data_IF_401850209920
#
_entry.id   IF_401850209920
#
_cell.length_a   1.000
_cell.length_b   1.000
_cell.length_c   1.000
_cell.angle_alpha   90.00
_cell.angle_beta   90.00
_cell.angle_gamma   90.00
#
_symmetry.space_group_name_H-M   'P 1'
#
loop_
_entity.id
_entity.type
_entity.pdbx_description
1 polymer ?
#
# COMPACT_ATOMS: atom_id res chain seq x y z
N UNK A 1 12.18 16.88 -8.22
CA UNK A 1 12.68 15.44 -7.55
C UNK A 1 13.47 15.12 -7.94
N UNK A 2 14.72 14.86 -6.98
CA UNK A 2 16.26 14.37 -7.23
C UNK A 2 16.82 13.48 -6.32
N UNK A 3 17.47 12.27 -6.87
CA UNK A 3 17.63 10.53 -7.17
C UNK A 3 18.46 11.40 -5.74
N UNK A 4 19.37 12.01 -5.60
CA UNK A 4 20.05 12.33 -4.33
C UNK A 4 19.39 12.86 -3.06
N UNK A 5 18.82 12.91 -3.23
CA UNK A 5 17.80 13.16 -2.10
C UNK A 5 16.76 12.23 -1.41
N UNK A 6 17.11 10.95 -2.25
CA UNK A 6 15.95 9.87 -2.04
C UNK A 6 14.65 9.87 -2.82
N UNK A 7 14.14 11.19 -3.84
CA UNK A 7 13.26 10.98 -4.44
C UNK A 7 12.52 9.77 -5.19
N UNK A 8 11.28 9.76 -5.88
CA UNK A 8 10.93 9.00 -6.51
C UNK A 8 9.37 8.17 -5.54
N UNK A 9 8.51 7.88 -6.67
CA UNK A 9 7.44 7.50 -6.16
C UNK A 9 7.40 6.01 -4.87
N UNK A 10 8.09 5.38 -5.71
CA UNK A 10 8.94 4.08 -4.28
C UNK A 10 9.11 4.58 -2.84
N UNK A 11 9.77 5.63 -2.81
CA UNK A 11 10.34 6.15 -1.97
C UNK A 11 9.42 7.36 -0.93
N UNK A 12 8.46 7.84 -1.74
CA UNK A 12 7.45 8.46 -0.83
C UNK A 12 6.30 8.36 -1.08
N UNK A 13 5.74 7.21 -1.92
CA UNK A 13 4.30 6.60 -1.76
C UNK A 13 4.35 5.06 -1.77
N UNK A 14 5.61 4.36 -2.20
CA UNK A 14 5.57 2.86 -1.88
C UNK A 14 6.19 2.32 -0.90
N UNK A 15 6.30 2.99 -0.49
CA UNK A 15 7.22 2.97 1.19
C UNK A 15 6.31 2.55 2.13
N UNK A 16 4.57 2.88 1.83
CA UNK A 16 3.98 3.37 2.69
C UNK A 16 3.23 1.78 2.44
N UNK A 17 2.91 0.94 1.42
CA UNK A 17 2.69 0.03 1.25
C UNK A 17 3.70 -1.10 1.46
N UNK A 18 4.64 -0.57 1.37
CA UNK A 18 5.37 -1.86 1.79
C UNK A 18 5.88 -2.10 3.33
N UNK A 19 5.44 -1.13 4.16
CA UNK A 19 5.67 -0.89 5.17
C UNK A 19 4.38 -1.89 6.22
N UNK A 20 3.19 -1.16 5.27
CA UNK A 20 1.74 -2.02 5.85
C UNK A 20 1.96 -3.80 5.39
N UNK A 21 2.76 -4.21 4.28
CA UNK A 21 2.93 -5.48 3.92
C UNK A 21 3.41 -6.23 4.97
N UNK A 22 5.05 -6.09 5.07
CA UNK A 22 5.77 -6.42 6.64
C UNK A 22 5.19 -6.38 7.74
N UNK A 23 4.52 -5.24 7.98
CA UNK A 23 4.18 -5.07 9.21
C UNK A 23 2.52 -6.29 9.81
N UNK A 24 2.23 -6.45 8.80
CA UNK A 24 0.77 -7.10 8.66
C UNK A 24 1.07 -8.37 8.94
N UNK A 25 2.14 -9.27 7.62
CA UNK A 25 2.96 -10.21 7.90
C UNK A 25 3.63 -10.62 9.27
N UNK A 26 4.24 -9.63 9.61
CA UNK A 26 5.05 -9.84 10.38
C UNK A 26 6.40 -10.68 9.89
N UNK A 27 6.56 -10.43 8.71
CA UNK A 27 8.00 -11.43 7.97
C UNK A 27 8.56 -10.60 6.77
N UNK A 28 9.71 -10.97 6.07
CA UNK A 28 10.21 -10.67 5.25
C UNK A 28 9.88 -11.14 3.99
N UNK A 29 10.23 -10.58 2.74
CA UNK A 29 9.80 -11.14 1.78
C UNK A 29 10.86 -12.10 1.19
N UNK A 30 10.74 -13.33 0.36
CA UNK A 30 11.96 -13.85 0.26
C UNK A 30 11.97 -13.69 -1.31
N UNK A 31 11.59 -12.93 -2.20
CA UNK A 31 11.79 -12.57 -3.03
C UNK A 31 11.10 -11.21 -4.11
N UNK A 32 11.54 -10.32 -4.19
CA UNK A 32 10.78 -8.91 -4.88
C UNK A 32 11.18 -8.77 -6.20
N UNK A 33 10.11 -8.30 -6.82
CA UNK A 33 9.88 -8.24 -8.75
C UNK A 33 9.00 -6.53 -9.29
N UNK A 34 10.25 -5.69 -8.99
CA UNK A 34 9.43 -4.46 -9.70
C UNK A 34 9.96 -3.96 -10.84
N UNK A 35 8.46 -4.08 -11.29
CA UNK A 35 8.30 -2.85 -12.55
C UNK A 35 8.43 -1.48 -12.16
N UNK A 36 8.84 -0.63 -12.97
CA UNK A 36 9.25 0.98 -12.76
C UNK A 36 9.13 1.30 -14.12
N UNK A 37 8.76 2.81 -14.10
CA UNK A 37 8.95 4.19 -15.08
C UNK A 37 9.72 4.74 -14.37
N UNK A 38 10.59 5.26 -15.34
CA UNK A 38 11.85 6.42 -14.86
C UNK A 38 10.86 7.71 -15.21
N UNK A 39 11.04 8.33 -15.05
CA UNK A 39 11.59 10.06 -15.89
C UNK A 39 12.82 10.18 -15.92
N UNK A 40 13.23 10.05 -17.16
CA UNK A 40 14.55 10.99 -17.27
C UNK A 40 15.41 11.83 -17.23
N UNK A 41 14.25 12.99 -16.71
CA UNK A 41 14.74 14.60 -16.69
C UNK A 41 15.48 14.38 -14.90
N UNK A 42 14.75 13.74 -14.27
CA UNK A 42 15.08 13.60 -12.69
C UNK A 42 15.81 12.27 -12.21
N UNK A 43 15.85 11.31 -13.35
CA UNK A 43 15.93 9.93 -13.09
C UNK A 43 16.28 9.40 -11.65
N UNK A 44 14.31 9.38 -10.99
CA UNK A 44 13.50 8.83 -10.32
C UNK A 44 12.32 8.46 -10.56
N UNK A 45 12.04 7.03 -10.42
CA UNK A 45 10.61 6.19 -10.37
C UNK A 45 9.03 7.23 -10.49
N UNK A 46 8.97 7.03 -11.38
CA UNK A 46 7.13 7.61 -11.16
C UNK A 46 5.54 6.98 -11.29
N UNK A 47 6.16 5.45 -11.24
CA UNK A 47 5.24 4.60 -11.20
C UNK A 47 5.88 3.43 -11.15
N UNK A 48 5.13 2.67 -9.77
CA UNK A 48 6.17 1.29 -9.42
C UNK A 48 4.82 0.50 -9.26
N UNK A 49 5.18 -1.26 -9.31
CA UNK A 49 4.34 -2.03 -9.61
C UNK A 49 5.33 -2.66 -9.12
N UNK A 50 4.73 -3.56 -7.86
CA UNK A 50 6.02 -5.09 -7.35
C UNK A 50 4.82 -5.87 -6.47
N UNK A 51 5.71 -6.87 -6.70
CA UNK A 51 5.60 -8.52 -6.74
C UNK A 51 6.26 -9.17 -5.43
N UNK A 52 5.27 -9.08 -4.35
CA UNK A 52 6.53 -9.95 -3.02
C UNK A 52 5.76 -10.85 -3.32
N UNK A 53 6.83 -11.77 -2.73
CA UNK A 53 6.53 -13.22 -2.05
C UNK A 53 7.39 -13.88 -0.71
N UNK A 54 6.32 -14.40 -0.04
CA UNK A 54 7.01 -14.71 1.23
C UNK A 54 6.90 -16.15 1.68
N UNK A 55 7.32 -16.46 3.21
CA UNK A 55 7.20 -17.71 3.26
C UNK A 55 5.88 -18.60 3.64
N UNK A 56 5.65 -19.82 3.81
CA UNK A 56 4.13 -20.28 3.95
C UNK A 56 3.28 -19.61 2.47
N UNK A 57 3.74 -19.73 1.56
CA UNK A 57 2.93 -19.33 -0.02
C UNK A 57 2.28 -17.87 0.26
N UNK A 58 2.23 -17.08 1.19
CA UNK A 58 2.12 -15.64 1.16
C UNK A 58 2.47 -14.61 0.13
N UNK A 59 1.50 -13.90 -0.42
CA UNK A 59 2.29 -13.05 -1.88
C UNK A 59 1.29 -11.62 -1.54
N UNK A 60 2.21 -10.68 -2.10
CA UNK A 60 1.76 -9.61 -1.87
C UNK A 60 1.75 -8.92 -3.35
N UNK A 61 0.83 -7.56 -3.94
CA UNK A 61 0.83 -6.98 -4.56
C UNK A 61 1.24 -5.43 -4.09
N UNK A 62 1.66 -4.39 -4.59
CA UNK A 62 1.57 -3.16 -4.64
C UNK A 62 2.31 -2.26 -5.61
N UNK A 63 1.85 -1.46 -5.91
CA UNK A 63 1.71 -0.31 -6.66
C UNK A 63 1.71 0.99 -5.87
N UNK A 64 2.64 1.77 -6.48
CA UNK A 64 2.61 3.31 -6.17
C UNK A 64 3.11 4.12 -7.90
N UNK A 65 2.14 5.54 -7.52
CA UNK A 65 2.46 6.28 -8.85
C UNK A 65 2.32 7.65 -8.44
N UNK A 66 2.65 8.71 -9.10
CA UNK A 66 2.53 10.53 -9.14
C UNK A 66 1.66 10.44 -10.07
N UNK A 67 1.95 9.23 -11.31
CA UNK A 67 0.56 10.15 -12.17
C UNK A 67 -1.15 8.87 -12.53
N UNK A 68 -0.63 8.25 -11.43
CA UNK A 68 -2.35 7.63 -11.63
C UNK A 68 -3.33 8.16 -10.73
N UNK A 69 -4.98 8.23 -10.47
CA UNK A 69 -5.68 8.74 -9.42
C UNK A 69 -5.10 8.34 -8.20
N UNK A 70 -5.59 9.53 -7.96
CA UNK A 70 -5.54 9.35 -5.54
C UNK A 70 -5.83 8.20 -5.19
N UNK A 71 -5.06 7.17 -4.88
CA UNK A 71 -5.64 6.14 -3.88
C UNK A 71 -4.49 5.95 -2.81
N UNK A 72 -5.22 5.76 -1.72
CA UNK A 72 -4.28 5.48 -0.63
C UNK A 72 -4.90 3.89 0.67
N UNK A 73 -5.03 2.54 -0.24
CA UNK A 73 -5.69 1.42 0.07
C UNK A 73 -4.78 0.26 0.56
N UNK A 74 -5.71 -0.37 1.08
CA UNK A 74 -4.75 -1.93 0.96
C UNK A 74 -6.18 -2.81 1.10
N UNK A 75 -5.95 -4.41 0.75
CA UNK A 75 -6.72 -5.32 1.15
C UNK A 75 -5.73 -6.41 1.79
N UNK A 76 -6.30 -7.13 3.03
CA UNK A 76 -5.69 -8.79 3.00
C UNK A 76 -6.75 -9.70 2.83
N UNK A 77 -6.27 -10.44 2.01
CA UNK A 77 -7.33 -11.74 1.61
C UNK A 77 -7.11 -13.01 2.18
N UNK A 78 -7.91 -13.62 2.92
CA UNK A 78 -7.47 -14.91 3.17
C UNK A 78 -8.69 -16.21 2.69
N UNK A 79 -8.49 -16.93 3.31
CA UNK A 79 -9.51 -18.36 3.07
C UNK A 79 -10.89 -17.77 3.77
N UNK A 80 -10.44 -17.34 4.25
CA UNK A 80 -12.38 -17.21 5.07
C UNK A 80 -13.33 -16.08 5.16
N UNK A 81 -12.06 -15.07 4.16
CA UNK A 81 -12.86 -13.54 4.41
C UNK A 81 -11.93 -12.42 3.70
N UNK A 82 -12.04 -11.31 3.61
CA UNK A 82 -10.92 -10.00 3.61
C UNK A 82 -11.41 -8.87 4.72
N UNK A 83 -10.07 -7.83 4.81
CA UNK A 83 -9.98 -6.62 5.27
C UNK A 83 -9.58 -5.55 4.03
N UNK A 84 -10.33 -5.11 4.03
CA UNK A 84 -10.12 -3.76 3.27
C UNK A 84 -10.30 -2.63 4.06
N UNK A 85 -9.10 -1.78 3.74
CA UNK A 85 -8.69 -0.14 4.37
C UNK A 85 -9.01 0.53 3.81
N UNK A 86 -9.81 1.17 2.74
CA UNK A 86 -9.70 2.16 1.89
C UNK A 86 -9.20 3.40 1.78
N UNK A 87 -9.13 3.72 3.23
CA UNK A 87 -8.50 5.25 3.72
C UNK A 87 -7.39 4.71 4.54
N UNK A 88 -6.38 4.24 3.86
CA UNK A 88 -5.16 3.40 4.85
C UNK A 88 -4.25 4.62 5.72
N UNK A 89 -3.61 5.18 4.35
CA UNK A 89 -2.35 6.61 4.68
C UNK A 89 -3.06 8.09 4.89
N UNK A 90 -3.83 8.07 4.56
CA UNK A 90 -4.33 9.64 3.73
C UNK A 90 -5.67 9.62 4.46
N UNK A 91 -6.32 9.46 5.59
CA UNK A 91 -7.94 9.78 5.96
C UNK A 91 -7.93 10.93 5.99
N UNK A 92 -7.29 12.09 6.23
CA UNK A 92 -7.58 13.43 6.36
C UNK A 92 -8.01 13.95 4.71
N UNK A 93 -7.62 13.16 3.67
CA UNK A 93 -8.56 13.05 2.50
C UNK A 93 -9.88 12.77 2.14
N UNK A 94 -10.30 12.55 3.34
CA UNK A 94 -11.76 11.67 3.73
C UNK A 94 -12.53 12.64 5.21
N UNK A 95 -12.11 13.09 5.38
CA UNK A 95 -12.58 13.91 5.97
C UNK A 95 -12.18 13.90 7.79
N UNK A 96 -11.06 13.12 7.75
CA UNK A 96 -10.00 12.22 8.67
C UNK A 96 -10.63 11.08 9.60
N UNK A 97 -11.88 10.59 8.86
CA UNK A 97 -12.18 9.12 9.03
C UNK A 97 -11.56 8.39 8.93
N UNK A 98 -10.79 7.74 9.50
CA UNK A 98 -10.11 5.44 8.73
C UNK A 98 -11.37 5.19 8.52
N UNK A 99 -11.81 3.84 7.73
CA UNK A 99 -12.94 3.12 7.07
C UNK A 99 -12.22 2.31 7.38
N UNK A 100 -12.56 0.46 7.92
CA UNK A 100 -12.45 -0.36 7.78
C UNK A 100 -13.26 -1.47 7.59
N UNK A 101 -12.79 -2.42 6.53
CA UNK A 101 -14.13 -3.22 5.63
C UNK A 101 -14.04 -4.13 6.48
N UNK A 102 -14.43 -5.40 7.17
CA UNK A 102 -14.20 -7.04 7.23
C UNK A 102 -15.07 -7.58 5.95
N UNK A 103 -14.97 -8.24 5.71
CA UNK A 103 -15.71 -8.85 5.17
C UNK A 103 -15.50 -10.53 5.15
N UNK A 104 -16.90 -11.18 5.88
CA UNK A 104 -16.25 -13.04 6.20
C UNK A 104 -17.87 -13.03 5.83
N UNK A 105 -17.55 -14.84 5.11
CA UNK A 105 -18.93 -15.70 5.28
C UNK A 105 -20.09 -15.12 4.31
N UNK A 106 -19.95 -14.19 3.54
CA UNK A 106 -20.78 -13.32 3.11
C UNK A 106 -21.61 -12.19 4.10
N UNK A 107 -20.83 -11.92 5.10
CA UNK A 107 -21.42 -10.69 6.54
C UNK A 107 -20.38 -9.81 5.86
N UNK A 108 -20.65 -8.66 6.15
CA UNK A 108 -20.04 -6.80 5.79
C UNK A 108 -20.19 -6.55 7.26
N UNK A 109 -18.66 -5.98 7.55
CA UNK A 109 -18.71 -5.09 8.94
C UNK A 109 -18.39 -4.11 8.36
N UNK A 110 -18.22 -2.63 9.05
CA UNK A 110 -17.54 -1.41 8.61
C UNK A 110 -17.51 -0.61 10.09
N UNK A 111 -16.15 -0.44 10.20
CA UNK A 111 -16.17 0.51 11.85
C UNK A 111 -14.96 1.46 10.83
N UNK A 112 -15.45 2.25 11.80
CA UNK A 112 -14.60 4.03 11.81
C UNK A 112 -13.77 4.26 12.85
N UNK A 113 -12.79 4.56 13.06
CA UNK A 113 -11.79 4.90 13.99
C UNK A 113 -11.06 6.21 13.37
N UNK A 114 -11.54 7.42 14.67
CA UNK A 114 -11.24 8.48 14.53
C UNK A 114 -9.53 8.44 14.43
N UNK A 115 -8.83 9.29 13.28
CA UNK A 115 -7.81 9.70 12.79
C UNK A 115 -7.30 10.30 14.62
N UNK A 116 -6.40 9.83 15.23
CA UNK A 116 -5.26 10.34 16.15
C UNK A 116 -4.52 12.02 15.21
N UNK A 117 -4.55 12.69 15.14
CA UNK A 117 -3.57 13.70 15.16
C UNK A 117 -2.20 13.67 15.35
N UNK A 118 -1.51 13.41 13.65
CA UNK A 118 -0.15 12.94 14.63
C UNK A 118 0.73 15.08 13.89
#
# INVERSE_FOLDING_TARGET
MSKEKGGGCLYDVGCYGIHSIRNILGMEPKSVYIHAILDESYGVDTDVVGYLSFPQNVRAVFDASFNMAKRAEYEVAGTIGRILVPRAFLPDWYGGDKEIIVEKEGEKKITYVQGGSV
#
